data_IF_906101655931
#
_entry.id   IF_906101655931
#
_cell.length_a   1.000
_cell.length_b   1.000
_cell.length_c   1.000
_cell.angle_alpha   90.00
_cell.angle_beta   90.00
_cell.angle_gamma   90.00
#
_symmetry.space_group_name_H-M   'P 1'
#
loop_
_entity.id
_entity.type
_entity.pdbx_description
1 polymer ?
#
# COMPACT_ATOMS: atom_id res chain seq x y z
N UNK A 1 -15.13 21.58 18.35
CA UNK A 1 -14.06 20.20 18.38
C UNK A 1 -13.01 20.75 19.67
N UNK A 2 -12.89 20.42 20.76
CA UNK A 2 -12.28 20.83 21.91
C UNK A 2 -10.85 20.48 21.81
N UNK A 3 -10.36 21.90 21.49
CA UNK A 3 -8.77 22.00 21.49
C UNK A 3 -7.91 21.26 22.40
N UNK A 4 -8.49 21.01 23.47
CA UNK A 4 -7.45 19.90 24.24
C UNK A 4 -7.37 18.54 23.91
N UNK A 5 -8.87 17.93 22.88
CA UNK A 5 -8.70 16.65 22.41
C UNK A 5 -7.84 16.62 20.94
N UNK A 6 -7.43 18.40 19.94
CA UNK A 6 -6.91 17.69 19.32
C UNK A 6 -5.16 18.07 19.57
N UNK A 7 -5.13 18.92 20.16
CA UNK A 7 -3.75 18.67 21.19
C UNK A 7 -3.09 17.30 21.24
N UNK A 8 -3.92 16.59 21.82
CA UNK A 8 -4.00 15.02 22.20
C UNK A 8 -3.78 14.16 20.87
N UNK A 9 -4.64 14.07 20.34
CA UNK A 9 -4.55 13.65 18.96
C UNK A 9 -3.06 13.61 18.10
N UNK A 10 -2.94 15.35 18.07
CA UNK A 10 -1.39 15.83 17.46
C UNK A 10 -0.30 14.91 18.02
N UNK A 11 -0.52 15.26 19.73
CA UNK A 11 0.88 14.50 20.47
C UNK A 11 1.00 13.09 20.21
N UNK A 12 0.13 12.71 19.56
CA UNK A 12 -0.48 10.45 19.54
C UNK A 12 0.03 10.42 18.37
N UNK A 13 -0.04 11.57 17.18
CA UNK A 13 0.35 11.32 15.92
C UNK A 13 1.96 11.33 15.52
N UNK A 14 2.71 12.35 16.44
CA UNK A 14 4.02 12.64 16.76
C UNK A 14 4.72 11.70 17.58
N UNK A 15 4.07 10.61 18.25
CA UNK A 15 4.73 9.65 18.95
C UNK A 15 5.57 8.41 17.52
N UNK A 16 4.37 8.36 16.84
CA UNK A 16 5.08 7.44 16.20
C UNK A 16 4.71 7.75 14.32
N UNK A 17 5.23 8.81 13.80
CA UNK A 17 5.74 9.33 12.87
C UNK A 17 6.92 10.20 13.13
N UNK A 18 8.13 10.28 12.33
CA UNK A 18 9.04 11.42 12.16
C UNK A 18 8.56 12.48 10.87
N UNK A 19 6.96 12.39 11.00
CA UNK A 19 6.60 13.29 9.77
C UNK A 19 6.25 14.46 10.02
N UNK A 20 6.53 15.62 9.71
CA UNK A 20 5.84 17.23 10.16
C UNK A 20 4.70 17.11 8.96
N UNK A 21 3.55 17.04 9.35
CA UNK A 21 2.15 17.39 8.42
C UNK A 21 2.10 19.13 8.46
N UNK A 22 2.44 19.81 7.67
CA UNK A 22 1.77 21.41 7.19
C UNK A 22 0.44 21.04 6.77
N UNK A 23 -0.37 21.56 7.65
CA UNK A 23 -2.27 21.92 7.26
C UNK A 23 -1.69 23.21 6.87
N UNK A 24 -2.29 23.35 5.34
CA UNK A 24 -2.00 24.87 4.66
C UNK A 24 -3.79 24.82 4.01
N UNK A 25 -4.63 26.04 4.54
CA UNK A 25 -5.26 26.73 4.63
C UNK A 25 -5.31 27.03 3.02
N UNK A 26 -6.09 26.69 2.01
CA UNK A 26 -5.88 27.31 0.51
C UNK A 26 -7.29 27.78 0.20
N UNK A 27 -7.43 29.08 -0.40
CA UNK A 27 -8.60 29.15 -1.22
C UNK A 27 -8.44 28.90 -2.58
N UNK A 28 -9.54 27.96 -3.12
CA UNK A 28 -9.50 27.49 -3.94
C UNK A 28 -10.73 27.77 -5.01
N UNK A 29 -10.51 28.27 -6.45
CA UNK A 29 -11.39 28.83 -7.35
C UNK A 29 -12.42 27.12 -8.03
N UNK A 30 -13.61 27.28 -8.01
CA UNK A 30 -14.11 26.02 -8.58
C UNK A 30 -13.93 25.26 -9.13
N UNK A 31 -13.26 26.11 -10.43
CA UNK A 31 -12.64 25.48 -11.32
C UNK A 31 -11.01 24.72 -11.01
N UNK A 32 -10.68 24.97 -9.63
CA UNK A 32 -9.53 24.15 -9.12
C UNK A 32 -9.91 23.38 -8.64
N UNK A 33 -11.02 23.53 -7.93
CA UNK A 33 -11.78 22.25 -6.69
C UNK A 33 -12.12 20.66 -8.39
N UNK A 34 -12.62 21.19 -9.61
CA UNK A 34 -12.99 20.47 -10.01
C UNK A 34 -11.99 20.06 -10.67
N UNK A 35 -10.22 20.07 -10.73
CA UNK A 35 -9.14 19.45 -11.44
C UNK A 35 -9.13 18.67 -10.27
N UNK A 36 -8.81 19.40 -9.12
CA UNK A 36 -8.49 18.11 -8.23
C UNK A 36 -9.48 16.73 -7.95
N UNK A 37 -10.77 17.31 -8.19
CA UNK A 37 -11.33 16.22 -8.24
C UNK A 37 -11.42 15.19 -9.01
N UNK A 38 -11.11 15.78 -10.08
CA UNK A 38 -10.64 14.34 -11.70
C UNK A 38 -9.44 14.20 -11.30
N UNK A 39 -8.07 14.68 -10.90
CA UNK A 39 -6.79 14.00 -10.50
C UNK A 39 -7.26 13.12 -9.30
N UNK A 40 -7.98 13.66 -8.44
CA UNK A 40 -8.40 11.91 -7.52
C UNK A 40 -8.64 11.19 -8.24
N UNK A 41 -9.74 11.35 -8.77
CA UNK A 41 -10.51 9.93 -9.03
C UNK A 41 -9.56 9.49 -10.12
N UNK A 42 -8.99 9.67 -10.90
CA UNK A 42 -7.67 9.45 -11.84
C UNK A 42 -6.72 8.67 -11.10
N UNK A 43 -6.26 8.87 -10.22
CA UNK A 43 -5.41 8.15 -8.94
C UNK A 43 -5.65 6.75 -8.67
N UNK A 44 -7.69 7.37 -7.87
CA UNK A 44 -7.84 6.16 -7.31
C UNK A 44 -8.50 5.40 -8.48
N UNK A 45 -8.12 5.40 -9.79
CA UNK A 45 -8.49 4.74 -10.41
C UNK A 45 -7.30 3.40 -10.99
N UNK A 46 -5.91 4.40 -11.12
CA UNK A 46 -5.33 3.75 -11.20
C UNK A 46 -4.64 3.04 -10.29
N UNK A 47 -5.03 3.12 -8.36
CA UNK A 47 -4.01 2.54 -7.50
C UNK A 47 -5.43 1.41 -7.77
N UNK A 48 -6.38 1.66 -8.03
CA UNK A 48 -7.55 0.39 -8.17
C UNK A 48 -7.08 -0.93 -9.23
N UNK A 49 -6.18 -0.57 -10.30
CA UNK A 49 -5.90 -0.86 -11.33
C UNK A 49 -4.96 -1.90 -10.73
N UNK A 50 -3.85 -1.33 -10.36
CA UNK A 50 -2.62 -2.05 -9.50
C UNK A 50 -3.21 -3.25 -8.46
N UNK A 51 -4.17 -2.48 -7.78
CA UNK A 51 -4.92 -3.60 -6.39
C UNK A 51 -5.25 -4.96 -7.32
N UNK A 52 -6.07 -4.35 -8.11
CA UNK A 52 -6.19 -5.94 -9.33
C UNK A 52 -5.54 -6.78 -9.53
N UNK A 53 -4.06 -6.21 -10.28
CA UNK A 53 -2.90 -6.54 -10.42
C UNK A 53 -2.16 -7.73 -9.19
N UNK A 54 -2.15 -6.65 -8.66
CA UNK A 54 -1.50 -7.53 -7.01
C UNK A 54 -1.82 -8.41 -6.77
N UNK A 55 -3.03 -8.17 -6.09
CA UNK A 55 -4.18 -8.78 -5.65
C UNK A 55 -3.98 -10.77 -5.88
N UNK A 56 -4.56 -10.52 -7.91
CA UNK A 56 -3.92 -11.74 -8.57
C UNK A 56 -3.09 -12.71 -8.02
N UNK A 57 -1.81 -11.81 -8.21
CA UNK A 57 -0.57 -12.34 -7.65
C UNK A 57 -0.66 -12.54 -6.52
N UNK A 58 -0.86 -12.32 -5.17
CA UNK A 58 -0.81 -12.93 -4.16
C UNK A 58 -1.63 -13.52 -3.60
N UNK A 59 -2.88 -13.78 -4.42
CA UNK A 59 -4.02 -15.08 -4.64
C UNK A 59 -2.99 -15.78 -4.88
N UNK A 60 -2.44 -16.28 -5.95
CA UNK A 60 -1.46 -16.96 -6.65
C UNK A 60 -0.33 -17.54 -5.53
N UNK A 61 0.37 -16.65 -5.40
CA UNK A 61 1.65 -17.59 -4.30
C UNK A 61 0.68 -17.81 -2.61
N UNK A 62 -0.47 -17.26 -2.63
CA UNK A 62 -0.89 -18.31 -1.37
C UNK A 62 -1.74 -18.94 -1.44
N UNK A 63 -2.24 -19.71 -2.48
CA UNK A 63 -3.11 -20.82 -2.97
C UNK A 63 -1.55 -22.27 -3.34
N UNK A 64 -0.45 -21.27 -3.37
CA UNK A 64 0.83 -22.67 -3.17
C UNK A 64 1.10 -22.92 -2.39
N UNK A 65 0.73 -24.74 -2.22
CA UNK A 65 1.32 -25.07 -1.23
C UNK A 65 2.69 -25.69 -0.45
N UNK A 66 3.75 -24.87 -1.31
CA UNK A 66 5.00 -25.05 -0.45
C UNK A 66 4.71 -23.27 -0.02
N UNK A 67 4.66 -22.79 -0.07
CA UNK A 67 4.66 -21.08 0.41
C UNK A 67 3.36 -21.28 1.69
N UNK A 68 2.34 -22.09 1.69
CA UNK A 68 1.66 -22.23 2.95
C UNK A 68 2.84 -22.98 3.96
N UNK A 69 3.24 -24.05 3.52
CA UNK A 69 4.38 -24.82 4.75
C UNK A 69 5.37 -24.01 5.06
N UNK A 70 5.86 -23.15 4.35
CA UNK A 70 6.89 -22.21 4.63
C UNK A 70 6.38 -21.56 5.28
N UNK A 71 5.81 -20.40 5.22
CA UNK A 71 5.00 -19.32 6.12
C UNK A 71 4.49 -20.36 7.77
N UNK A 72 3.95 -21.27 7.56
CA UNK A 72 3.57 -22.05 8.89
C UNK A 72 4.81 -21.68 9.59
N UNK A 73 5.97 -22.91 9.13
CA UNK A 73 7.26 -23.18 9.34
C UNK A 73 8.13 -21.89 10.40
N UNK A 74 8.14 -20.74 9.23
CA UNK A 74 8.52 -19.98 9.71
C UNK A 74 7.76 -18.90 10.97
N UNK A 75 6.66 -19.26 10.78
CA UNK A 75 6.02 -18.74 12.54
C UNK A 75 6.12 -19.61 13.34
N UNK A 76 6.49 -20.85 13.40
CA UNK A 76 6.58 -21.85 14.50
C UNK A 76 8.08 -22.08 15.02
N UNK A 77 9.31 -21.91 13.96
CA UNK A 77 10.33 -21.61 14.14
C UNK A 77 11.01 -19.96 15.18
N UNK A 78 11.82 -20.53 16.14
CA UNK A 78 12.30 -19.44 17.23
C UNK A 78 13.99 -19.44 16.43
N UNK A 79 14.24 -20.58 16.45
CA UNK A 79 16.04 -20.42 15.95
C UNK A 79 16.32 -19.03 14.67
N UNK A 80 16.84 -18.19 15.05
CA UNK A 80 17.50 -17.26 14.14
C UNK A 80 17.78 -17.71 13.05
N UNK A 81 18.93 -18.98 12.96
CA UNK A 81 19.25 -19.46 11.91
C UNK A 81 18.35 -19.68 10.78
N UNK A 82 17.80 -20.93 11.52
CA UNK A 82 16.78 -21.68 10.61
C UNK A 82 15.40 -20.56 9.95
N UNK A 83 14.74 -19.59 10.84
CA UNK A 83 13.96 -18.29 10.30
C UNK A 83 14.75 -17.59 9.15
N UNK A 84 15.94 -17.04 9.24
CA UNK A 84 16.73 -16.41 8.67
C UNK A 84 16.81 -17.15 7.16
N UNK A 85 17.05 -18.52 7.34
CA UNK A 85 16.71 -19.58 5.41
C UNK A 85 15.27 -19.52 5.64
N UNK A 86 14.39 -20.02 6.01
CA UNK A 86 12.67 -19.82 5.79
C UNK A 86 12.56 -18.05 5.06
N UNK A 87 12.92 -16.98 5.59
CA UNK A 87 12.31 -15.86 5.38
C UNK A 87 13.11 -15.66 3.91
N UNK A 88 14.38 -16.25 3.39
CA UNK A 88 14.99 -16.12 2.19
C UNK A 88 14.33 -16.80 1.28
N UNK A 89 13.55 -18.18 1.71
CA UNK A 89 12.92 -18.73 0.69
C UNK A 89 11.13 -17.95 0.68
N UNK A 90 10.54 -17.56 1.50
CA UNK A 90 9.62 -16.64 1.51
C UNK A 90 9.71 -15.62 0.45
N UNK A 91 10.52 -14.95 0.72
CA UNK A 91 11.05 -13.70 -0.22
C UNK A 91 10.94 -14.05 -1.97
N UNK A 92 12.26 -15.32 -1.87
CA UNK A 92 12.18 -16.01 -3.15
C UNK A 92 10.96 -16.19 -4.09
N UNK A 93 9.96 -16.86 -3.23
CA UNK A 93 8.27 -17.33 -3.81
C UNK A 93 7.91 -16.01 -4.14
N UNK A 94 7.95 -14.84 -3.22
CA UNK A 94 7.65 -13.81 -3.68
C UNK A 94 7.70 -13.14 -5.02
N UNK A 95 9.05 -13.00 -5.21
CA UNK A 95 9.85 -12.62 -6.54
C UNK A 95 9.15 -13.44 -7.76
N UNK A 96 8.69 -14.27 -7.24
CA UNK A 96 8.65 -15.19 -8.20
C UNK A 96 7.27 -14.91 -8.86
N UNK A 97 6.31 -14.89 -7.85
CA UNK A 97 5.04 -14.50 -7.77
C UNK A 97 4.73 -13.32 -8.18
N UNK A 98 5.93 -12.25 -8.22
CA UNK A 98 5.88 -10.56 -8.42
C UNK A 98 5.03 -10.21 -7.34
N UNK A 99 5.39 -10.45 -6.16
CA UNK A 99 4.56 -9.77 -5.05
C UNK A 99 5.61 -9.13 -4.52
N UNK A 100 6.48 -8.70 -4.44
CA UNK A 100 6.94 -7.15 -4.26
C UNK A 100 7.21 -5.95 -4.24
N UNK A 101 7.64 -5.05 -3.86
CA UNK A 101 7.55 -3.39 -3.71
C UNK A 101 8.04 -3.17 -5.31
N UNK A 102 9.15 -3.86 -5.89
CA UNK A 102 9.69 -3.10 -7.03
C UNK A 102 7.92 -3.54 -7.84
N UNK A 103 8.12 -4.68 -8.19
CA UNK A 103 6.64 -5.38 -9.27
C UNK A 103 5.33 -4.26 -8.67
N UNK A 104 5.23 -3.82 -7.39
CA UNK A 104 4.35 -2.67 -7.62
C UNK A 104 4.59 -1.71 -8.11
N UNK A 105 5.90 -1.00 -7.90
CA UNK A 105 6.37 0.17 -8.51
C UNK A 105 6.22 0.07 -9.91
N UNK A 106 7.00 -1.18 -10.79
CA UNK A 106 7.41 -1.11 -12.09
C UNK A 106 5.90 -1.49 -12.89
N UNK A 107 5.08 -2.47 -12.09
CA UNK A 107 3.41 -1.93 -12.84
C UNK A 107 2.45 -0.91 -12.81
N UNK A 108 3.37 0.40 -11.53
CA UNK A 108 2.72 1.49 -11.68
C UNK A 108 3.37 2.09 -12.77
N UNK A 109 4.17 2.35 -13.03
CA UNK A 109 4.38 3.29 -14.32
C UNK A 109 3.62 3.21 -15.78
N UNK A 110 3.03 1.82 -15.99
CA UNK A 110 2.62 1.92 -16.92
C UNK A 110 0.96 2.36 -16.92
N UNK A 111 0.31 2.01 -15.90
CA UNK A 111 -1.10 2.36 -15.16
C UNK A 111 -1.01 3.64 -15.10
N UNK A 112 0.29 4.04 -14.65
CA UNK A 112 0.38 6.06 -14.37
C UNK A 112 0.05 6.71 -15.48
N UNK A 113 1.23 6.30 -16.17
CA UNK A 113 0.98 6.65 -17.83
C UNK A 113 -0.83 6.81 -18.94
N UNK A 114 -1.31 5.70 -18.15
CA UNK A 114 -2.32 4.77 -18.62
C UNK A 114 -3.58 6.27 -18.65
N UNK A 115 -3.61 6.52 -16.99
CA UNK A 115 -4.23 7.93 -16.66
C UNK A 115 -3.92 8.96 -16.89
N UNK A 116 -2.75 9.13 -16.97
CA UNK A 116 -2.48 10.82 -17.33
C UNK A 116 -1.65 11.12 -15.66
N UNK A 117 -1.48 10.50 -14.60
CA UNK A 117 -0.75 10.76 -13.49
C UNK A 117 0.43 10.91 -13.49
N UNK A 118 0.58 11.68 -12.70
CA UNK A 118 2.29 12.40 -12.15
C UNK A 118 2.85 11.64 -11.54
N UNK A 119 4.29 11.10 -12.09
CA UNK A 119 5.30 10.00 -11.62
C UNK A 119 4.64 10.27 -9.60
N UNK A 120 5.09 11.48 -9.41
CA UNK A 120 5.16 11.55 -7.69
C UNK A 120 3.72 10.55 -7.45
N UNK A 121 2.17 11.26 -7.67
CA UNK A 121 1.32 10.53 -7.53
C UNK A 121 1.23 8.64 -7.79
N UNK A 122 1.91 8.72 -8.47
CA UNK A 122 1.73 7.00 -9.06
C UNK A 122 2.64 6.73 -8.28
N UNK A 123 3.55 6.86 -8.26
CA UNK A 123 5.03 6.52 -6.83
C UNK A 123 4.14 6.02 -5.55
N UNK A 124 3.61 7.17 -4.88
CA UNK A 124 3.28 7.42 -4.01
C UNK A 124 1.89 6.35 -3.50
N UNK A 125 0.68 6.34 -4.80
CA UNK A 125 -0.20 5.04 -4.75
C UNK A 125 0.38 4.13 -4.71
N UNK A 126 1.63 3.54 -5.47
CA UNK A 126 2.16 2.24 -5.45
C UNK A 126 2.52 1.52 -4.05
N UNK A 127 3.06 3.03 -3.16
CA UNK A 127 3.18 2.40 -2.17
C UNK A 127 2.11 2.52 -0.74
N UNK A 128 1.19 3.10 -1.01
CA UNK A 128 -0.10 2.70 -0.35
C UNK A 128 -0.64 1.48 -0.50
N UNK A 129 -0.38 0.81 -2.14
CA UNK A 129 -1.00 -0.41 -2.18
C UNK A 129 -0.06 -1.54 -1.52
N UNK A 130 1.63 -1.38 -1.55
CA UNK A 130 2.08 -2.18 -1.02
C UNK A 130 1.92 -2.40 0.39
N UNK A 131 1.97 -1.12 1.12
CA UNK A 131 1.68 -0.96 2.54
C UNK A 131 0.41 -2.03 2.63
N UNK A 132 -0.62 -2.11 1.69
CA UNK A 132 -1.84 -3.32 1.71
C UNK A 132 -1.05 -4.63 1.36
N UNK A 133 -0.68 -4.92 1.15
CA UNK A 133 0.05 -5.94 0.77
C UNK A 133 1.19 -6.66 1.71
N UNK A 134 2.04 -6.02 2.38
CA UNK A 134 2.72 -6.14 3.53
C UNK A 134 2.11 -6.55 4.60
N UNK A 135 0.94 -6.16 4.94
CA UNK A 135 -0.19 -6.24 6.09
C UNK A 135 -0.60 -7.59 5.93
N UNK A 136 -1.08 -7.95 4.75
CA UNK A 136 -1.26 -9.39 4.11
C UNK A 136 -0.10 -10.22 4.42
N UNK A 137 0.55 -9.95 4.13
CA UNK A 137 2.12 -10.74 3.95
C UNK A 137 2.39 -10.97 5.50
N UNK A 138 2.98 -9.96 6.03
CA UNK A 138 3.47 -10.21 7.44
C UNK A 138 2.72 -9.91 8.62
N UNK A 139 1.15 -9.36 8.52
CA UNK A 139 0.63 -8.66 9.58
C UNK A 139 -0.63 -9.68 9.25
N UNK A 140 -1.76 -9.38 10.34
CA UNK A 140 -3.21 -9.95 10.42
C UNK A 140 -4.55 -9.83 8.87
N UNK A 141 -3.18 -8.52 7.74
CA UNK A 141 -4.22 -8.37 6.80
C UNK A 141 -4.90 -10.12 5.95
N UNK A 142 -5.89 -9.83 5.44
CA UNK A 142 -6.90 -10.97 5.02
C UNK A 142 -7.16 -10.75 3.60
N UNK A 143 -6.96 -9.70 3.39
CA UNK A 143 -7.52 -9.42 1.80
C UNK A 143 -7.05 -8.10 1.02
N UNK A 144 -6.33 -7.76 -0.41
CA UNK A 144 -6.27 -6.59 -0.36
C UNK A 144 -7.51 -5.25 -1.13
N UNK A 145 -8.14 -4.29 -0.34
CA UNK A 145 -9.16 -3.59 -0.58
C UNK A 145 -9.10 -2.33 -2.02
N UNK A 146 -9.87 -2.36 -2.38
CA UNK A 146 -9.71 -1.17 -3.67
C UNK A 146 -10.53 -0.13 -2.70
N UNK A 147 -9.99 1.08 -3.30
CA UNK A 147 -10.20 2.28 -2.94
C UNK A 147 -11.80 2.43 -3.33
N UNK A 148 -13.00 2.71 -2.38
CA UNK A 148 -14.32 3.24 -3.51
C UNK A 148 -13.87 4.87 -3.59
N UNK A 149 -15.27 5.00 -3.84
CA UNK A 149 -15.31 6.73 -3.95
C UNK A 149 -15.14 7.29 -2.73
N UNK A 150 -14.25 8.45 -2.80
CA UNK A 150 -13.76 8.96 -1.30
C UNK A 150 -14.27 9.86 -1.27
N UNK A 151 -15.06 9.89 -0.08
CA UNK A 151 -15.42 11.74 -0.14
C UNK A 151 -13.95 11.93 0.53
N UNK A 152 -13.01 12.93 -0.18
CA UNK A 152 -11.96 13.85 0.21
C UNK A 152 -11.80 14.07 2.03
N UNK A 153 -11.24 13.53 2.11
CA UNK A 153 -11.18 13.40 3.73
C UNK A 153 -11.39 15.22 4.25
#
# INVERSE_FOLDING_TARGET
MNEKKYKKSLRQFHKHSDRHILVVETDMSFSDIQKVVALSDKIRKAGNELVGLMRKNYDQLIRTKRYRKVRKLYGATEEKKKRKVLARQLNEMQKQYHVTWDDCRTSMIPIGKKYGIDAIFALTKAEDVWRGIEKCLYANGKTLHFSKYGVLP
#
